data_IF_118668587238
#
_entry.id   IF_118668587238
#
_cell.length_a   1.000
_cell.length_b   1.000
_cell.length_c   1.000
_cell.angle_alpha   90.00
_cell.angle_beta   90.00
_cell.angle_gamma   90.00
#
_symmetry.space_group_name_H-M   'P 1'
#
loop_
_entity.id
_entity.type
_entity.pdbx_description
1 polymer ?
#
# COMPACT_ATOMS: atom_id res chain seq x y z
N UNK A 1 -6.79 -33.01 -5.22
CA UNK A 1 -8.01 -33.02 -4.05
C UNK A 1 -8.05 -31.55 -3.74
N UNK A 2 -9.72 -30.46 -3.58
CA UNK A 2 -9.53 -29.74 -2.70
C UNK A 2 -9.01 -29.38 -1.34
N UNK A 3 -8.67 -28.38 -1.03
CA UNK A 3 -7.94 -28.58 0.54
C UNK A 3 -8.91 -27.66 1.25
N UNK A 4 -10.39 -28.22 1.89
CA UNK A 4 -11.38 -26.93 2.77
C UNK A 4 -10.69 -27.10 4.07
N UNK A 5 -9.49 -27.65 4.55
CA UNK A 5 -9.56 -27.18 6.14
C UNK A 5 -8.46 -25.81 5.66
N UNK A 6 -9.03 -25.25 6.89
CA UNK A 6 -7.61 -24.26 6.85
C UNK A 6 -7.12 -23.47 8.42
N UNK A 7 -6.56 -23.61 8.95
CA UNK A 7 -6.24 -22.95 10.22
C UNK A 7 -5.69 -21.78 10.69
N UNK A 8 -6.19 -20.65 9.80
CA UNK A 8 -5.90 -19.96 9.73
C UNK A 8 -6.25 -18.67 10.94
N UNK A 9 -7.80 -19.15 10.33
CA UNK A 9 -8.70 -18.18 11.69
C UNK A 9 -9.54 -18.95 12.60
N UNK A 10 -10.09 -18.22 13.65
CA UNK A 10 -10.69 -18.76 14.87
C UNK A 10 -12.57 -19.33 14.07
N UNK A 11 -13.12 -20.41 14.50
CA UNK A 11 -14.54 -21.09 13.93
C UNK A 11 -15.13 -19.76 13.88
N UNK A 12 -15.51 -18.97 14.69
CA UNK A 12 -16.28 -18.26 14.75
C UNK A 12 -16.14 -17.23 13.22
N UNK A 13 -14.79 -17.09 12.83
CA UNK A 13 -14.67 -16.25 11.65
C UNK A 13 -14.98 -16.42 10.95
N UNK A 14 -14.58 -17.70 10.50
CA UNK A 14 -14.51 -18.91 9.61
C UNK A 14 -16.40 -19.35 8.99
N UNK A 15 -17.25 -19.44 9.98
CA UNK A 15 -18.38 -19.52 10.05
C UNK A 15 -18.68 -18.54 10.10
N UNK A 16 -18.66 -17.56 9.76
CA UNK A 16 -19.19 -16.23 9.56
C UNK A 16 -18.95 -15.98 7.92
N UNK A 17 -17.70 -16.18 7.25
CA UNK A 17 -17.41 -16.20 6.21
C UNK A 17 -18.19 -17.22 5.57
N UNK A 18 -18.37 -18.61 5.83
CA UNK A 18 -19.41 -19.98 5.16
C UNK A 18 -20.81 -19.33 5.11
N UNK A 19 -21.07 -18.64 6.24
CA UNK A 19 -22.62 -18.12 6.45
C UNK A 19 -22.99 -16.85 5.15
N UNK A 20 -21.89 -16.27 4.46
CA UNK A 20 -22.23 -15.47 3.62
C UNK A 20 -22.35 -16.10 2.30
N UNK A 21 -21.35 -17.22 2.10
CA UNK A 21 -21.45 -17.75 0.99
C UNK A 21 -22.68 -18.72 0.81
N UNK A 22 -23.17 -18.94 1.85
CA UNK A 22 -24.48 -19.95 2.15
C UNK A 22 -25.53 -19.21 1.84
N UNK A 23 -25.51 -17.97 2.23
CA UNK A 23 -26.47 -16.70 1.69
C UNK A 23 -26.91 -16.39 0.26
N UNK A 24 -25.36 -15.78 -0.01
CA UNK A 24 -24.99 -15.63 -1.41
C UNK A 24 -25.76 -16.47 -2.55
N UNK A 25 -25.41 -17.91 -2.23
CA UNK A 25 -25.88 -18.77 -3.67
C UNK A 25 -26.85 -19.41 -3.07
N UNK A 26 -27.83 -19.24 -2.08
CA UNK A 26 -28.94 -19.64 -1.72
C UNK A 26 -30.06 -18.60 -2.17
N UNK A 27 -29.74 -17.54 -1.36
CA UNK A 27 -30.89 -16.40 -1.78
C UNK A 27 -30.53 -15.10 -1.57
N UNK A 28 -29.30 -14.57 -2.76
CA UNK A 28 -29.14 -13.06 -2.92
C UNK A 28 -30.21 -13.17 -4.11
N UNK A 29 -31.29 -11.87 -4.27
CA UNK A 29 -31.96 -11.38 -4.83
C UNK A 29 -31.73 -11.47 -6.65
N UNK A 30 -30.55 -11.56 -6.96
CA UNK A 30 -29.99 -11.39 -8.16
C UNK A 30 -29.45 -12.79 -8.81
N UNK A 31 -29.77 -13.59 -9.33
CA UNK A 31 -29.98 -15.07 -9.93
C UNK A 31 -28.78 -15.21 -10.59
N UNK A 32 -27.71 -14.27 -11.00
CA UNK A 32 -26.54 -14.46 -11.65
C UNK A 32 -25.39 -14.18 -10.44
N UNK A 33 -25.64 -13.42 -9.67
CA UNK A 33 -25.19 -13.43 -8.27
C UNK A 33 -24.55 -14.54 -7.61
N UNK A 34 -25.68 -15.18 -7.03
CA UNK A 34 -26.42 -16.36 -6.89
C UNK A 34 -24.98 -17.73 -7.40
N UNK A 35 -25.07 -17.51 -8.66
CA UNK A 35 -24.53 -18.96 -9.40
C UNK A 35 -22.90 -18.07 -10.00
N UNK A 36 -22.78 -16.64 -9.99
CA UNK A 36 -21.14 -16.96 -10.18
C UNK A 36 -20.54 -16.51 -9.50
N UNK A 37 -20.99 -15.71 -8.16
CA UNK A 37 -19.93 -15.34 -7.36
C UNK A 37 -19.38 -16.11 -6.15
N UNK A 38 -19.21 -16.83 -5.88
CA UNK A 38 -19.19 -18.20 -5.05
C UNK A 38 -19.04 -19.62 -5.66
N UNK A 39 -17.82 -20.53 -5.25
CA UNK A 39 -18.56 -22.28 -5.59
C UNK A 39 -19.04 -22.35 -4.49
N UNK A 40 -19.58 -22.99 -3.69
CA UNK A 40 -20.43 -23.73 -3.04
C UNK A 40 -19.33 -24.94 -1.81
N UNK A 41 -18.65 -24.14 -1.31
CA UNK A 41 -17.30 -24.60 -0.43
C UNK A 41 -17.46 -23.80 0.65
N UNK A 42 -17.37 -24.66 1.91
CA UNK A 42 -17.12 -24.43 3.27
C UNK A 42 -15.67 -24.25 3.56
N UNK A 43 -15.32 -23.50 4.39
CA UNK A 43 -13.78 -23.70 4.75
C UNK A 43 -14.15 -24.35 6.04
N UNK A 44 -13.44 -25.61 6.59
CA UNK A 44 -13.29 -26.92 7.44
C UNK A 44 -12.39 -25.69 8.72
N UNK A 45 -12.65 -26.94 9.63
CA UNK A 45 -11.07 -26.75 11.09
C UNK A 45 -10.59 -27.51 10.51
N UNK A 46 -9.04 -27.45 11.46
CA UNK A 46 -7.83 -27.82 10.84
C UNK A 46 -8.02 -29.50 11.92
N UNK A 47 -7.23 -30.43 11.42
CA UNK A 47 -7.77 -31.93 11.93
C UNK A 47 -6.94 -31.61 13.23
N UNK A 48 -7.19 -32.46 14.48
CA UNK A 48 -6.51 -32.62 15.24
C UNK A 48 -4.89 -33.05 15.18
N UNK A 49 -3.88 -31.88 15.71
CA UNK A 49 -2.95 -32.64 15.64
C UNK A 49 -1.93 -31.87 14.37
N UNK A 50 -2.70 -30.96 13.54
CA UNK A 50 -2.02 -30.16 12.71
C UNK A 50 -0.98 -29.01 13.30
N UNK A 51 0.53 -28.91 11.75
CA UNK A 51 0.62 -27.82 12.60
C UNK A 51 0.29 -26.64 12.80
N UNK A 52 -0.45 -25.49 12.42
CA UNK A 52 -1.00 -25.13 12.41
C UNK A 52 -2.54 -24.99 12.88
N UNK A 53 -2.75 -25.10 14.18
CA UNK A 53 -4.40 -25.29 14.61
C UNK A 53 -5.13 -23.94 14.83
N UNK A 54 -6.09 -23.86 14.14
CA UNK A 54 -6.94 -22.77 14.46
C UNK A 54 -6.96 -22.31 15.52
N UNK A 55 -6.94 -20.92 15.82
CA UNK A 55 -7.43 -20.45 17.36
C UNK A 55 -8.14 -20.28 17.39
N UNK A 56 -8.53 -20.95 19.36
CA UNK A 56 -10.03 -20.84 19.92
C UNK A 56 -10.96 -19.99 20.23
N UNK A 57 -12.19 -20.58 19.96
CA UNK A 57 -13.63 -18.82 20.12
C UNK A 57 -13.33 -18.01 21.46
N UNK A 58 -12.31 -18.88 22.00
CA UNK A 58 -12.53 -18.13 23.82
C UNK A 58 -10.95 -16.74 23.17
N UNK A 59 -10.53 -17.14 22.55
CA UNK A 59 -9.57 -15.32 21.95
C UNK A 59 -10.87 -14.67 21.08
N UNK A 60 -11.47 -15.14 20.42
CA UNK A 60 -12.17 -14.80 19.19
C UNK A 60 -13.32 -13.72 19.50
N UNK A 61 -13.13 -12.74 18.89
CA UNK A 61 -14.31 -11.80 18.73
C UNK A 61 -14.82 -10.91 17.58
N UNK A 62 -16.09 -10.72 17.20
CA UNK A 62 -16.89 -10.75 15.87
C UNK A 62 -17.55 -9.31 16.46
N UNK A 63 -17.47 -8.28 15.98
CA UNK A 63 -17.96 -7.17 16.60
C UNK A 63 -18.67 -6.40 14.80
N UNK A 64 -19.46 -6.09 14.98
CA UNK A 64 -20.33 -5.47 13.94
C UNK A 64 -20.90 -3.89 14.62
N UNK A 65 -20.42 -2.72 14.42
CA UNK A 65 -20.75 -1.33 14.58
C UNK A 65 -21.33 -0.45 13.72
N UNK A 66 -22.51 0.81 14.23
CA UNK A 66 -22.88 1.43 12.95
C UNK A 66 -22.53 2.26 13.60
N UNK A 67 -22.34 4.06 13.16
CA UNK A 67 -22.22 4.56 13.38
C UNK A 67 -22.89 5.65 12.87
N UNK A 68 -23.57 6.88 13.42
CA UNK A 68 -24.18 7.93 13.09
C UNK A 68 -23.63 8.78 11.63
N UNK A 69 -22.29 8.91 11.54
CA UNK A 69 -21.55 9.75 10.27
C UNK A 69 -19.90 9.11 10.34
N UNK A 70 -19.92 8.58 8.88
CA UNK A 70 -18.72 8.32 8.81
C UNK A 70 -17.56 9.10 9.16
N UNK A 71 -17.72 10.12 8.62
CA UNK A 71 -16.16 11.01 9.03
C UNK A 71 -16.11 11.81 10.61
N UNK A 72 -17.21 11.82 11.37
CA UNK A 72 -17.30 12.89 12.42
C UNK A 72 -16.95 11.43 13.62
N UNK A 73 -17.62 10.44 13.55
CA UNK A 73 -17.27 9.41 14.40
C UNK A 73 -16.49 7.74 13.88
N UNK A 74 -17.43 7.36 12.87
CA UNK A 74 -16.54 6.03 12.40
C UNK A 74 -15.24 5.86 12.31
N UNK A 75 -14.66 6.91 11.43
CA UNK A 75 -13.17 6.92 11.27
C UNK A 75 -12.55 7.43 12.28
N UNK A 76 -12.78 8.19 13.29
CA UNK A 76 -11.96 8.97 14.51
C UNK A 76 -12.46 8.02 15.49
N UNK A 77 -13.02 7.16 15.65
CA UNK A 77 -13.51 6.04 17.01
C UNK A 77 -12.60 4.55 16.30
N UNK A 78 -12.85 4.14 15.03
CA UNK A 78 -11.67 3.05 14.67
C UNK A 78 -10.55 3.23 14.49
N UNK A 79 -9.58 4.72 14.49
CA UNK A 79 -8.59 4.95 14.65
C UNK A 79 -8.11 5.35 16.36
N UNK A 80 -8.94 5.69 17.11
CA UNK A 80 -8.34 5.55 18.46
C UNK A 80 -8.22 3.43 18.87
N UNK A 81 -9.40 3.19 18.38
CA UNK A 81 -9.81 1.83 19.01
C UNK A 81 -8.76 1.13 18.02
N UNK A 82 -8.05 1.53 17.22
CA UNK A 82 -6.94 0.58 16.75
C UNK A 82 -5.92 1.05 17.24
N UNK A 83 -5.60 2.49 17.74
CA UNK A 83 -4.35 2.57 18.94
C UNK A 83 -4.39 1.87 20.57
N UNK A 84 -5.87 1.67 20.85
CA UNK A 84 -5.74 1.17 22.07
C UNK A 84 -5.52 -0.17 21.98
N UNK A 85 -5.89 -1.04 20.71
CA UNK A 85 -5.93 -2.29 20.40
C UNK A 85 -3.94 -2.28 20.28
N UNK A 86 -3.05 -1.50 19.63
CA UNK A 86 -1.38 -2.23 19.53
C UNK A 86 -1.15 -1.76 20.98
N UNK A 87 -1.87 -1.00 21.97
CA UNK A 87 -1.22 -0.87 23.04
C UNK A 87 -1.42 -1.61 23.91
N UNK A 88 -2.38 -2.33 23.95
CA UNK A 88 -2.96 -3.41 25.18
C UNK A 88 -2.89 -4.60 24.66
N UNK A 89 -2.13 -5.01 23.21
CA UNK A 89 -1.64 -6.18 22.34
C UNK A 89 -0.74 -6.09 21.50
N UNK A 90 0.47 -5.82 22.20
CA UNK A 90 1.46 -5.14 21.11
C UNK A 90 2.10 -6.16 20.33
N UNK A 91 2.22 -7.94 20.70
CA UNK A 91 2.39 -8.87 20.36
C UNK A 91 1.87 -9.12 19.06
N UNK A 92 0.59 -8.61 18.85
CA UNK A 92 -0.78 -9.09 18.15
C UNK A 92 -0.02 -8.29 16.38
N UNK A 93 -0.79 -8.44 15.55
CA UNK A 93 -1.17 -8.30 14.09
C UNK A 93 -2.12 -7.45 13.93
N UNK A 94 -1.93 -6.08 13.58
CA UNK A 94 -3.68 -5.51 13.22
C UNK A 94 -3.32 -4.81 11.74
N UNK A 95 -4.77 -4.98 11.00
CA UNK A 95 -4.86 -3.78 9.89
C UNK A 95 -6.28 -3.43 9.97
N UNK A 96 -6.40 -1.57 9.76
CA UNK A 96 -7.42 -1.56 8.90
C UNK A 96 -7.46 -1.12 7.45
N UNK A 97 -8.66 -2.11 6.95
CA UNK A 97 -9.03 -2.21 5.47
C UNK A 97 -10.10 -1.63 5.16
N UNK A 98 -10.19 -0.69 4.18
CA UNK A 98 -10.63 0.28 3.89
C UNK A 98 -11.24 -0.07 2.34
N UNK A 99 -12.36 0.69 1.98
CA UNK A 99 -13.20 0.42 0.78
C UNK A 99 -12.46 0.53 -0.46
N UNK A 100 -11.98 2.28 -0.16
CA UNK A 100 -11.45 3.02 -1.11
C UNK A 100 -10.06 4.13 -0.40
N UNK A 101 -9.02 4.35 -1.44
CA UNK A 101 -8.05 5.35 -1.25
C UNK A 101 -7.94 6.14 -0.74
N UNK A 102 -9.25 6.77 -0.58
CA UNK A 102 -9.90 7.89 0.08
C UNK A 102 -10.47 7.65 1.19
N UNK A 103 -11.04 7.09 1.66
CA UNK A 103 -11.65 6.71 2.79
C UNK A 103 -9.91 6.31 3.91
N UNK A 104 -9.39 5.52 3.14
CA UNK A 104 -8.05 5.27 3.57
C UNK A 104 -7.10 6.26 4.38
N UNK A 105 -6.85 7.53 3.33
CA UNK A 105 -6.18 8.82 3.39
C UNK A 105 -6.89 9.47 4.83
N UNK A 106 -8.21 9.34 4.81
CA UNK A 106 -8.73 10.27 5.97
C UNK A 106 -8.70 9.73 7.08
N UNK A 107 -8.83 8.09 6.97
CA UNK A 107 -8.05 7.26 8.24
C UNK A 107 -6.69 8.02 8.74
N UNK A 108 -5.91 7.58 7.55
CA UNK A 108 -4.10 8.38 7.96
C UNK A 108 -4.11 9.71 8.67
N UNK A 109 -5.02 10.37 8.60
CA UNK A 109 -5.18 11.71 8.96
C UNK A 109 -5.10 11.94 10.77
N UNK A 110 -6.16 10.78 11.10
CA UNK A 110 -6.58 10.90 12.42
C UNK A 110 -5.31 9.57 12.97
N UNK A 111 -4.65 8.89 12.09
CA UNK A 111 -3.64 8.27 12.83
C UNK A 111 -2.63 8.88 12.83
N UNK A 112 -2.08 10.18 12.30
CA UNK A 112 -1.18 10.99 12.75
C UNK A 112 -1.68 11.94 13.70
N UNK A 113 -3.03 12.43 13.45
CA UNK A 113 -2.86 13.56 14.87
C UNK A 113 -2.53 12.96 16.09
N UNK A 114 -2.73 10.81 16.51
CA UNK A 114 -3.27 10.40 17.25
C UNK A 114 -1.46 9.99 17.69
N UNK A 115 -0.55 10.30 16.83
CA UNK A 115 0.77 9.84 16.59
C UNK A 115 1.01 8.09 16.33
N UNK A 116 -0.20 7.34 16.16
CA UNK A 116 -0.32 5.98 15.99
C UNK A 116 0.93 5.74 15.08
N UNK A 117 1.97 4.61 15.63
CA UNK A 117 2.55 3.95 14.82
C UNK A 117 1.55 2.90 13.74
N UNK A 118 2.18 3.46 12.32
CA UNK A 118 1.23 2.50 11.31
C UNK A 118 2.27 2.41 9.84
N UNK A 119 1.94 1.45 9.00
CA UNK A 119 2.49 1.36 8.02
C UNK A 119 1.31 1.46 6.94
N UNK A 120 0.86 2.54 5.93
CA UNK A 120 0.34 3.21 5.04
C UNK A 120 0.96 2.29 3.73
N UNK A 121 0.03 1.18 3.06
CA UNK A 121 0.10 0.98 2.34
C UNK A 121 -0.98 1.08 0.91
N UNK A 122 -1.13 2.25 1.22
CA UNK A 122 -2.21 2.70 0.11
C UNK A 122 -1.67 4.35 -0.80
N UNK A 123 -0.40 4.41 -0.09
CA UNK A 123 0.62 5.41 -1.43
C UNK A 123 1.73 4.63 -1.47
N UNK A 124 1.77 3.01 -1.45
CA UNK A 124 2.88 2.47 -1.41
C UNK A 124 3.61 2.08 0.14
N UNK A 125 4.55 1.33 0.20
CA UNK A 125 5.04 0.51 1.61
C UNK A 125 5.69 2.24 1.83
N UNK A 126 6.15 2.50 3.07
CA UNK A 126 7.32 3.55 3.59
C UNK A 126 8.97 2.96 2.85
N UNK A 127 9.02 1.96 2.70
CA UNK A 127 10.53 1.47 2.42
C UNK A 127 10.75 1.91 0.60
N UNK A 128 9.46 1.60 0.17
CA UNK A 128 9.31 1.85 -1.11
C UNK A 128 9.14 3.58 -1.13
N UNK A 129 8.76 4.27 -0.58
CA UNK A 129 9.08 5.77 -0.16
C UNK A 129 10.41 5.92 -0.09
N UNK A 130 10.89 5.67 0.78
CA UNK A 130 11.94 6.02 1.11
C UNK A 130 13.06 5.61 -0.28
N UNK A 131 12.95 4.15 -0.55
CA UNK A 131 13.85 3.59 -1.83
C UNK A 131 13.77 4.80 -2.93
N UNK A 132 12.56 5.39 -3.25
CA UNK A 132 11.89 6.20 -4.22
C UNK A 132 13.25 7.97 -4.34
N UNK A 133 12.48 7.99 -2.74
CA UNK A 133 13.73 9.46 -2.21
C UNK A 133 14.99 9.45 -2.81
N UNK A 134 15.78 8.30 -2.45
CA UNK A 134 16.96 8.27 -2.56
C UNK A 134 17.43 8.27 -4.02
N UNK A 135 16.60 7.34 -4.72
CA UNK A 135 17.11 7.35 -6.30
C UNK A 135 16.72 8.73 -6.93
N UNK A 136 15.59 9.17 -6.40
CA UNK A 136 15.17 10.12 -6.93
C UNK A 136 16.11 11.71 -6.69
N UNK A 137 17.11 11.66 -5.19
CA UNK A 137 17.85 12.62 -4.84
C UNK A 137 18.86 12.21 -5.66
N UNK A 138 19.77 10.99 -5.89
CA UNK A 138 20.67 10.47 -7.31
C UNK A 138 20.28 11.05 -8.32
N UNK A 139 19.21 10.85 -8.82
CA UNK A 139 19.03 11.65 -10.19
C UNK A 139 19.08 12.75 -10.33
N UNK A 140 18.55 13.10 -9.71
CA UNK A 140 18.16 14.90 -9.44
C UNK A 140 20.17 15.40 -10.03
N UNK A 141 20.99 15.11 -8.63
CA UNK A 141 22.22 15.15 -8.86
C UNK A 141 22.94 15.17 -10.08
N UNK A 142 22.57 13.90 -10.16
CA UNK A 142 23.22 13.56 -11.36
C UNK A 142 22.66 14.29 -12.90
N UNK A 143 21.55 14.75 -12.98
CA UNK A 143 20.73 16.34 -14.13
C UNK A 143 21.21 17.33 -13.79
N UNK A 144 21.50 17.32 -12.60
CA UNK A 144 22.16 19.49 -11.82
C UNK A 144 23.33 18.95 -11.29
N UNK A 145 24.48 18.44 -11.57
CA UNK A 145 25.56 18.75 -10.74
C UNK A 145 26.07 19.74 -10.15
N UNK A 146 25.57 21.14 -11.00
CA UNK A 146 26.08 22.09 -10.33
C UNK A 146 25.45 22.97 -8.98
N UNK A 147 24.32 22.19 -9.10
CA UNK A 147 23.18 22.77 -7.98
C UNK A 147 23.89 22.48 -6.91
N UNK A 148 24.48 22.89 -5.89
CA UNK A 148 25.14 23.19 -4.43
C UNK A 148 23.54 22.81 -3.71
N UNK A 149 22.96 22.74 -3.91
CA UNK A 149 21.95 22.45 -2.61
C UNK A 149 21.27 20.83 -2.92
N UNK A 150 21.68 20.52 -4.09
CA UNK A 150 21.31 18.90 -4.48
C UNK A 150 22.12 18.14 -3.61
N UNK A 151 23.41 18.31 -3.43
CA UNK A 151 24.63 17.54 -2.23
C UNK A 151 24.19 17.66 -0.84
N UNK A 152 23.13 18.89 -0.45
CA UNK A 152 22.43 18.88 0.90
C UNK A 152 21.47 17.78 1.03
N UNK A 153 20.47 17.90 -0.11
CA UNK A 153 19.59 17.56 -0.22
C UNK A 153 19.23 15.58 -0.19
N UNK A 154 20.40 15.43 -0.81
CA UNK A 154 20.30 13.69 -0.60
C UNK A 154 21.12 12.99 0.26
N UNK A 155 21.81 13.84 1.48
CA UNK A 155 22.06 13.08 2.55
C UNK A 155 20.93 12.78 3.23
N UNK A 156 19.66 13.36 3.58
CA UNK A 156 18.48 13.00 4.23
C UNK A 156 18.07 11.76 3.67
N UNK A 157 17.66 11.39 2.52
CA UNK A 157 17.22 10.16 2.01
C UNK A 157 18.39 9.06 2.29
N UNK A 158 19.51 9.31 2.02
CA UNK A 158 20.62 8.06 2.34
C UNK A 158 20.97 8.07 3.27
N UNK A 159 20.53 8.61 4.73
CA UNK A 159 20.43 8.44 6.17
C UNK A 159 19.29 8.19 6.52
N UNK A 160 17.93 8.12 6.12
CA UNK A 160 16.75 7.12 6.09
C UNK A 160 16.97 5.79 5.64
N UNK A 161 17.78 5.61 5.26
CA UNK A 161 18.31 4.45 4.34
C UNK A 161 19.58 3.57 5.25
N UNK A 162 20.06 4.24 6.06
CA UNK A 162 21.32 4.09 6.89
C UNK A 162 22.40 4.22 6.20
N UNK A 163 22.58 4.27 5.03
CA UNK A 163 23.55 4.30 3.90
C UNK A 163 24.94 5.49 4.76
N UNK A 164 25.79 4.79 4.85
CA UNK A 164 27.74 5.33 5.11
C UNK A 164 27.33 6.65 4.98
N UNK A 165 27.03 6.98 3.55
CA UNK A 165 27.42 8.30 2.75
C UNK A 165 26.09 9.26 3.44
N UNK A 166 25.45 8.72 4.15
CA UNK A 166 24.28 9.96 4.49
C UNK A 166 24.10 9.61 6.13
N UNK A 167 24.89 8.59 6.74
CA UNK A 167 24.55 8.59 8.15
C UNK A 167 25.52 9.75 9.33
N UNK A 168 24.84 10.50 9.48
CA UNK A 168 25.39 11.82 10.62
C UNK A 168 25.11 11.80 11.85
N UNK A 169 25.03 10.11 12.46
CA UNK A 169 24.55 10.37 13.95
C UNK A 169 26.09 10.47 14.78
N UNK A 170 27.08 10.92 14.46
CA UNK A 170 27.92 10.62 15.28
C UNK A 170 28.61 11.96 14.96
N UNK A 171 28.10 13.25 13.94
CA UNK A 171 28.38 14.39 13.44
C UNK A 171 27.29 15.62 13.65
N UNK A 172 28.18 16.59 14.11
CA UNK A 172 26.69 18.06 13.50
C UNK A 172 26.00 17.91 12.45
N UNK A 173 24.98 17.46 12.24
CA UNK A 173 24.01 17.58 11.03
C UNK A 173 24.27 19.05 10.51
N UNK A 174 24.22 20.01 11.09
CA UNK A 174 23.96 21.79 10.44
C UNK A 174 25.57 22.01 10.17
N UNK A 175 26.74 21.13 10.69
CA UNK A 175 28.19 21.94 10.43
C UNK A 175 28.23 21.35 9.06
N UNK A 176 27.50 19.74 8.44
CA UNK A 176 28.10 19.39 7.84
C UNK A 176 27.44 19.65 6.53
N UNK A 177 26.18 20.33 7.01
CA UNK A 177 25.26 21.05 5.98
C UNK A 177 25.63 22.25 5.34
N UNK A 178 26.38 23.23 6.55
CA UNK A 178 27.36 24.39 5.75
C UNK A 178 28.49 23.77 4.92
N UNK A 179 29.38 23.24 5.76
CA UNK A 179 30.18 22.15 4.81
C UNK A 179 30.11 22.18 3.11
N UNK A 180 29.03 21.57 3.24
CA UNK A 180 28.70 20.95 1.21
C UNK A 180 28.05 22.45 1.04
N UNK A 181 27.23 23.36 1.62
CA UNK A 181 26.96 24.59 0.62
C UNK A 181 27.94 26.03 0.47
N UNK A 182 29.18 25.68 1.10
CA UNK A 182 30.32 26.32 1.13
C UNK A 182 31.34 25.87 -0.18
N UNK A 183 30.86 24.04 -0.65
CA UNK A 183 31.63 23.98 -1.56
C UNK A 183 31.36 25.23 -2.77
N UNK A 184 32.49 25.70 -3.09
CA UNK A 184 32.23 26.90 -4.30
C UNK A 184 32.21 26.54 -5.57
N UNK A 185 32.84 25.15 -5.78
CA UNK A 185 33.47 24.72 -7.29
C UNK A 185 32.96 23.04 -7.22
N UNK A 186 32.02 22.51 -7.06
CA UNK A 186 31.11 21.34 -7.29
C UNK A 186 31.92 20.57 -8.07
N UNK A 187 32.06 20.90 -9.21
CA UNK A 187 33.72 20.16 -9.88
C UNK A 187 34.87 19.88 -9.64
N UNK A 188 35.68 20.70 -9.29
CA UNK A 188 37.05 20.64 -8.11
C UNK A 188 36.17 19.14 -7.20
N UNK A 189 35.04 19.62 -6.22
CA UNK A 189 35.28 18.62 -4.77
C UNK A 189 34.78 17.16 -5.83
N UNK A 190 33.98 16.72 -7.03
CA UNK A 190 33.63 15.95 -7.44
C UNK A 190 34.59 15.02 -8.16
N UNK A 191 35.63 15.87 -9.16
CA UNK A 191 36.75 15.39 -10.07
C UNK A 191 38.06 16.69 -9.65
N UNK A 192 38.19 16.30 -8.45
CA UNK A 192 39.71 17.18 -8.16
C UNK A 192 40.89 16.42 -9.43
N UNK A 193 41.87 17.64 -9.75
CA UNK A 193 43.12 17.41 -10.64
C UNK A 193 43.89 16.51 -9.50
N UNK A 194 44.64 15.90 -10.17
CA UNK A 194 45.15 14.45 -9.68
C UNK A 194 46.21 14.63 -8.77
N UNK A 195 46.73 16.03 -8.71
CA UNK A 195 47.64 16.71 -7.84
C UNK A 195 47.39 17.78 -6.81
N UNK A 196 45.72 17.65 -6.33
CA UNK A 196 45.16 18.24 -5.64
C UNK A 196 44.68 17.37 -4.25
N UNK A 197 44.92 17.65 -3.26
CA UNK A 197 44.63 16.55 -2.25
C UNK A 197 42.86 16.66 -1.77
N UNK A 198 42.04 15.93 -1.43
CA UNK A 198 40.69 16.06 -1.23
C UNK A 198 40.75 17.33 -0.34
N UNK A 199 41.43 16.92 1.00
CA UNK A 199 40.88 17.76 2.10
C UNK A 199 41.13 19.59 1.47
N UNK A 200 41.92 19.78 0.51
CA UNK A 200 41.79 21.15 -0.45
C UNK A 200 40.77 21.82 -1.40
N UNK A 201 39.90 20.48 -1.51
CA UNK A 201 38.44 21.10 -2.07
C UNK A 201 37.53 21.65 -1.49
N UNK A 202 37.75 21.36 -0.02
CA UNK A 202 36.66 21.63 0.65
C UNK A 202 37.17 23.13 1.45
N UNK A 203 36.23 23.62 1.91
CA UNK A 203 36.63 25.24 2.70
C UNK A 203 37.54 25.24 3.96
N UNK A 204 38.44 26.17 4.07
CA UNK A 204 39.70 26.11 5.08
C UNK A 204 39.47 26.06 6.48
N UNK A 205 40.01 24.88 7.10
CA UNK A 205 40.18 25.06 8.63
C UNK A 205 38.90 24.39 9.40
N UNK A 206 38.03 24.11 8.68
CA UNK A 206 36.42 23.40 8.52
C UNK A 206 36.35 22.38 9.33
N UNK A 207 36.56 21.27 8.89
CA UNK A 207 36.54 19.81 9.06
C UNK A 207 37.49 18.84 10.50
N UNK A 208 36.73 18.28 11.79
CA UNK A 208 37.36 17.27 12.38
C UNK A 208 38.11 16.11 11.27
N UNK A 209 38.73 15.09 12.37
CA UNK A 209 38.97 13.93 11.10
C UNK A 209 37.80 13.20 11.15
N UNK A 210 36.94 12.84 11.68
CA UNK A 210 35.58 12.40 11.59
C UNK A 210 34.95 12.87 10.92
N UNK A 211 34.84 13.91 10.13
CA UNK A 211 33.98 14.62 9.12
C UNK A 211 34.25 14.86 7.66
N UNK A 212 35.91 15.15 8.25
CA UNK A 212 36.67 14.50 6.78
C UNK A 212 36.43 13.07 6.20
N UNK A 213 36.86 12.35 7.15
CA UNK A 213 36.43 10.57 6.59
C UNK A 213 34.99 10.58 6.02
N UNK A 214 33.67 10.82 6.57
CA UNK A 214 33.07 11.17 6.49
C UNK A 214 32.31 12.00 4.95
N UNK A 215 32.61 12.96 4.60
CA UNK A 215 33.11 14.40 3.59
C UNK A 215 33.65 12.72 2.56
N UNK A 216 34.90 12.46 2.97
CA UNK A 216 35.64 11.13 1.89
C UNK A 216 34.46 10.44 1.18
N UNK A 217 34.53 9.66 2.71
CA UNK A 217 33.12 8.54 2.03
C UNK A 217 32.11 9.22 1.13
N UNK A 218 31.80 9.73 1.20
CA UNK A 218 30.33 10.54 0.78
C UNK A 218 30.53 11.15 -0.47
N UNK A 219 31.74 12.06 -0.56
CA UNK A 219 32.78 12.20 -2.09
C UNK A 219 32.93 10.57 -3.22
N UNK A 220 33.35 9.58 -2.60
CA UNK A 220 33.48 8.44 -3.27
C UNK A 220 32.27 7.76 -3.79
N UNK A 221 31.23 8.03 -2.52
CA UNK A 221 29.82 7.23 -3.34
C UNK A 221 29.51 8.13 -4.41
N UNK A 222 29.53 9.49 -4.15
CA UNK A 222 29.02 10.45 -5.45
C UNK A 222 29.74 10.49 -6.90
N UNK A 223 31.42 9.84 -6.87
CA UNK A 223 32.17 9.80 -7.96
C UNK A 223 31.82 8.50 -8.69
N UNK A 224 31.69 7.27 -7.83
CA UNK A 224 30.51 5.86 -8.36
C UNK A 224 29.77 6.25 -9.26
N UNK A 225 28.55 7.37 -8.19
CA UNK A 225 27.47 7.08 -9.20
C UNK A 225 27.77 8.33 -10.51
N UNK A 226 28.56 9.21 -10.72
CA UNK A 226 28.50 9.74 -11.56
C UNK A 226 29.10 9.44 -12.83
N UNK A 227 30.18 7.75 -12.83
CA UNK A 227 30.75 7.10 -13.80
C UNK A 227 29.78 6.23 -14.01
N UNK A 228 28.86 5.97 -13.76
CA UNK A 228 27.23 5.50 -13.82
C UNK A 228 26.28 6.04 -14.91
N UNK A 229 26.67 7.68 -14.58
CA UNK A 229 25.84 8.41 -15.74
C UNK A 229 25.36 8.11 -16.83
N UNK A 230 26.46 7.04 -17.80
CA UNK A 230 26.31 7.28 -18.95
C UNK A 230 25.13 6.09 -19.59
N UNK A 231 24.94 4.84 -18.68
CA UNK A 231 24.14 3.99 -19.02
C UNK A 231 22.68 4.53 -18.95
N UNK A 232 22.04 3.70 -19.58
CA UNK A 232 20.02 3.20 -20.09
C UNK A 232 20.01 3.92 -18.72
N UNK A 233 18.59 4.73 -18.23
CA UNK A 233 18.16 5.23 -17.13
C UNK A 233 17.65 3.55 -16.19
N UNK A 234 17.34 2.72 -16.37
CA UNK A 234 16.93 1.75 -16.35
C UNK A 234 18.42 0.82 -15.43
N UNK A 235 19.85 0.28 -16.50
CA UNK A 235 20.48 0.17 -16.02
C UNK A 235 21.39 0.97 -14.61
N UNK A 236 21.08 2.09 -14.91
CA UNK A 236 21.62 3.17 -14.26
C UNK A 236 21.09 3.12 -12.62
N UNK A 237 19.92 2.87 -12.70
CA UNK A 237 19.27 2.59 -11.65
C UNK A 237 19.25 1.66 -10.98
N UNK A 238 19.59 0.43 -11.92
CA UNK A 238 19.28 -1.01 -11.43
C UNK A 238 21.00 -1.15 -10.72
N UNK A 239 21.81 -0.62 -11.63
CA UNK A 239 23.51 -0.68 -11.10
C UNK A 239 23.69 -0.10 -9.86
N UNK A 240 22.99 1.58 -9.81
CA UNK A 240 23.15 2.57 -8.39
C UNK A 240 22.20 1.50 -7.06
N UNK A 241 21.49 0.69 -7.58
CA UNK A 241 20.56 -0.42 -6.07
C UNK A 241 21.30 -0.94 -6.27
N UNK A 242 22.21 -1.61 -6.69
CA UNK A 242 23.69 -2.51 -6.34
C UNK A 242 24.58 -2.01 -5.40
N UNK A 243 25.32 -0.55 -5.81
CA UNK A 243 25.61 0.29 -4.91
C UNK A 243 25.51 0.55 -3.87
N UNK A 244 24.12 1.38 -3.67
CA UNK A 244 23.25 1.50 -2.19
C UNK A 244 23.30 0.26 -1.58
N UNK A 245 23.07 -0.93 -1.70
CA UNK A 245 22.44 -1.79 -0.83
C UNK A 245 23.71 -3.09 -0.74
N UNK A 246 24.67 -3.11 -1.27
CA UNK A 246 25.79 -3.74 -1.33
C UNK A 246 26.63 -3.41 0.07
N UNK A 247 26.58 -2.05 0.44
CA UNK A 247 27.23 -1.40 0.95
C UNK A 247 26.36 -1.35 2.97
N UNK A 248 25.31 -1.75 2.86
CA UNK A 248 24.37 -2.13 4.01
C UNK A 248 24.96 -3.77 4.95
N UNK A 249 24.95 -3.17 6.31
CA UNK A 249 24.90 -4.60 6.61
C UNK A 249 23.37 -5.14 6.89
N UNK A 250 23.48 -6.29 6.72
CA UNK A 250 22.00 -6.93 6.67
C UNK A 250 21.40 -6.86 8.09
N UNK A 251 20.74 -6.07 8.48
CA UNK A 251 20.16 -5.73 9.86
C UNK A 251 18.84 -6.95 9.95
N UNK A 252 18.27 -7.34 8.94
CA UNK A 252 17.66 -8.29 9.03
C UNK A 252 17.23 -9.56 7.88
N UNK A 253 17.84 -11.05 7.90
CA UNK A 253 17.81 -11.77 6.40
C UNK A 253 16.72 -11.68 5.54
N UNK A 254 17.25 -11.39 4.62
CA UNK A 254 16.11 -10.49 2.97
C UNK A 254 16.09 -9.27 2.77
N UNK A 255 16.26 -8.71 4.07
CA UNK A 255 15.97 -7.07 3.96
C UNK A 255 16.63 -6.34 2.52
N UNK A 256 17.97 -7.10 2.35
CA UNK A 256 18.36 -6.08 1.14
C UNK A 256 17.75 -6.99 0.08
N UNK A 257 17.29 -8.44 -0.33
CA UNK A 257 16.75 -8.62 -1.14
C UNK A 257 15.15 -8.26 -1.73
N UNK A 258 14.26 -7.50 -0.29
CA UNK A 258 13.64 -6.84 -0.68
C UNK A 258 14.17 -5.85 -0.85
N UNK A 259 14.53 -4.98 -0.84
CA UNK A 259 15.23 -3.73 -1.25
C UNK A 259 15.58 -3.42 -2.58
N UNK A 260 16.30 -4.37 -2.93
CA UNK A 260 16.60 -4.50 -4.51
C UNK A 260 15.60 -4.87 -5.35
N UNK A 261 14.43 -5.67 -4.78
CA UNK A 261 13.20 -5.83 -5.55
C UNK A 261 12.73 -4.60 -5.83
N UNK A 262 12.38 -3.68 -4.80
CA UNK A 262 11.63 -2.51 -4.62
C UNK A 262 12.26 -1.62 -6.21
N UNK A 263 13.67 -1.66 -5.39
CA UNK A 263 14.43 -0.56 -6.86
C UNK A 263 14.54 -1.23 -8.22
N UNK A 264 14.71 -2.64 -8.71
CA UNK A 264 14.51 -3.00 -9.72
C UNK A 264 13.25 -2.51 -10.28
N UNK A 265 11.54 -2.86 -9.44
CA UNK A 265 10.67 -2.72 -10.00
C UNK A 265 10.70 -0.46 -10.63
N UNK A 266 11.14 0.08 -9.97
CA UNK A 266 11.39 1.60 -10.00
C UNK A 266 11.88 1.68 -10.98
N UNK A 267 13.49 0.68 -11.84
CA UNK A 267 13.65 0.77 -12.67
C UNK A 267 12.81 0.31 -13.79
N UNK A 268 12.33 -1.08 -13.66
CA UNK A 268 11.24 -1.47 -14.87
C UNK A 268 10.40 0.47 -14.81
N UNK A 269 9.97 0.69 -14.10
CA UNK A 269 8.69 1.49 -14.27
C UNK A 269 9.57 2.85 -14.54
N UNK A 270 10.87 3.25 -14.34
CA UNK A 270 11.69 4.58 -15.06
C UNK A 270 11.42 3.99 -16.46
N UNK A 271 12.03 2.98 -17.22
CA UNK A 271 11.73 2.30 -18.37
C UNK A 271 10.46 2.79 -19.16
N UNK A 272 9.28 1.85 -18.47
CA UNK A 272 8.25 2.17 -19.10
C UNK A 272 8.06 3.92 -19.43
N UNK A 273 7.99 4.04 -18.10
CA UNK A 273 8.25 6.04 -18.35
C UNK A 273 8.76 6.72 -20.16
N UNK A 274 9.97 6.08 -20.10
CA UNK A 274 11.11 6.33 -20.92
C UNK A 274 10.58 6.01 -22.44
N UNK A 275 10.13 4.93 -22.47
CA UNK A 275 9.48 4.15 -23.70
C UNK A 275 8.25 4.96 -24.13
N UNK A 276 7.43 5.25 -23.18
CA UNK A 276 6.16 6.04 -23.51
C UNK A 276 6.55 7.95 -23.32
N UNK A 277 7.39 8.18 -23.50
CA UNK A 277 8.00 9.59 -23.54
C UNK A 277 9.49 9.49 -23.79
N UNK A 278 9.80 9.10 -25.10
CA UNK A 278 11.40 9.35 -25.33
C UNK A 278 12.66 10.44 -25.57
N UNK A 279 11.54 11.63 -24.93
CA UNK A 279 12.00 13.10 -24.88
C UNK A 279 12.57 13.18 -23.42
N UNK A 280 11.71 12.34 -22.40
CA UNK A 280 12.44 12.42 -21.20
C UNK A 280 13.50 11.73 -20.52
N UNK A 281 14.44 13.02 -19.86
CA UNK A 281 15.79 12.82 -19.76
C UNK A 281 15.61 12.77 -17.81
N UNK A 282 16.88 12.75 -16.99
CA UNK A 282 16.96 12.42 -15.90
C UNK A 282 16.43 13.44 -15.20
N UNK A 283 16.03 14.77 -15.26
CA UNK A 283 15.29 16.08 -14.96
C UNK A 283 13.68 15.75 -14.63
N UNK A 284 13.01 15.04 -15.67
CA UNK A 284 11.93 14.86 -16.22
C UNK A 284 11.18 13.63 -15.32
N UNK A 285 12.37 12.57 -15.43
CA UNK A 285 12.31 11.29 -14.57
C UNK A 285 12.99 11.26 -13.07
N UNK A 286 13.52 12.10 -12.32
CA UNK A 286 13.36 12.83 -11.33
C UNK A 286 12.27 12.98 -10.53
N UNK A 287 11.67 14.25 -11.51
CA UNK A 287 10.22 14.62 -10.84
C UNK A 287 8.98 14.02 -10.72
N UNK A 288 8.97 12.10 -12.31
CA UNK A 288 8.21 11.69 -11.92
C UNK A 288 8.24 10.50 -10.72
N UNK A 289 9.44 10.13 -10.26
CA UNK A 289 10.23 9.83 -9.09
C UNK A 289 10.06 10.29 -7.81
N UNK A 290 9.97 12.19 -7.85
CA UNK A 290 9.15 12.74 -6.54
C UNK A 290 8.07 12.26 -5.97
N UNK A 291 7.52 11.84 -7.36
CA UNK A 291 5.52 11.53 -7.03
C UNK A 291 5.32 10.53 -6.31
N UNK A 292 6.56 9.27 -6.42
CA UNK A 292 6.81 8.01 -5.43
C UNK A 292 6.52 8.79 -4.38
N UNK A 293 7.73 8.91 -4.17
CA UNK A 293 8.74 9.67 -2.66
C UNK A 293 7.80 9.93 -1.89
N UNK A 294 6.68 10.86 -2.65
CA UNK A 294 6.13 11.58 -1.90
C UNK A 294 4.70 11.06 -1.76
N UNK A 295 4.48 9.65 -1.94
CA UNK A 295 3.06 9.14 -1.84
C UNK A 295 2.15 9.21 -2.65
N UNK A 296 2.47 10.37 -3.74
CA UNK A 296 1.47 10.84 -4.57
C UNK A 296 0.87 9.67 -5.88
N UNK A 297 2.13 9.12 -6.20
CA UNK A 297 1.80 7.62 -6.94
C UNK A 297 2.11 6.42 -6.51
N UNK A 298 1.71 5.54 -7.19
CA UNK A 298 2.15 3.86 -6.23
C UNK A 298 3.04 3.08 -7.87
N UNK A 299 3.97 2.94 -7.20
CA UNK A 299 4.49 1.66 -8.75
C UNK A 299 3.16 0.77 -8.83
N UNK A 300 2.96 0.93 -10.14
CA UNK A 300 1.58 0.04 -10.75
C UNK A 300 2.26 -1.91 -10.41
N UNK A 301 3.17 -1.80 -10.31
CA UNK A 301 3.57 -3.73 -9.71
C UNK A 301 4.12 -3.79 -8.68
N UNK A 302 3.65 -2.86 -7.76
CA UNK A 302 3.90 -2.92 -6.41
C UNK A 302 2.41 -3.32 -5.50
N UNK A 303 2.34 -4.85 -6.02
CA UNK A 303 1.23 -5.77 -5.09
C UNK A 303 2.15 -5.78 -4.15
N UNK A 304 1.68 -5.13 -2.59
CA UNK A 304 2.53 -5.46 -1.37
C UNK A 304 2.35 -6.89 -1.20
N UNK A 305 1.57 -8.15 -1.55
CA UNK A 305 1.75 -9.23 -1.31
C UNK A 305 2.90 -10.03 -2.36
N UNK A 306 3.38 -9.41 -4.05
CA UNK A 306 4.17 -10.03 -4.00
C UNK A 306 5.69 -9.89 -3.73
N UNK A 307 5.74 -9.19 -2.69
CA UNK A 307 7.42 -8.73 -2.19
C UNK A 307 7.44 -9.21 -0.90
N UNK A 308 6.73 -9.71 -0.14
CA UNK A 308 6.46 -10.51 1.03
C UNK A 308 6.03 -10.00 2.32
N UNK A 309 5.58 -8.74 2.38
CA UNK A 309 5.15 -7.90 3.23
C UNK A 309 4.83 -8.96 4.37
N UNK A 310 5.46 -8.47 5.68
CA UNK A 310 4.99 -9.25 6.52
C UNK A 310 4.83 -8.13 7.83
N UNK A 311 3.06 -8.45 8.21
CA UNK A 311 2.58 -7.36 9.10
C UNK A 311 3.38 -7.15 10.33
N UNK A 312 3.94 -6.26 11.27
CA UNK A 312 4.67 -6.20 12.09
C UNK A 312 3.87 -5.99 13.50
N UNK A 313 4.33 -6.75 14.69
CA UNK A 313 3.45 -6.46 15.56
C UNK A 313 3.45 -5.53 16.33
N UNK A 314 2.55 -4.62 16.63
CA UNK A 314 2.15 -3.21 17.24
C UNK A 314 2.25 -2.24 16.63
N UNK A 315 2.69 -2.35 15.31
CA UNK A 315 2.13 -1.52 13.88
C UNK A 315 1.23 -1.88 13.39
N UNK A 316 -0.06 -0.67 13.27
CA UNK A 316 -1.11 -0.91 12.30
C UNK A 316 -0.53 -1.01 10.74
N UNK A 317 -1.45 -1.54 10.67
CA UNK A 317 -1.39 -1.96 8.96
C UNK A 317 -2.64 -1.26 8.66
N UNK A 318 -2.31 -0.19 7.30
CA UNK A 318 -3.32 0.37 6.95
C UNK A 318 -3.53 0.26 5.35
N UNK A 319 -4.38 -0.62 4.71
CA UNK A 319 -4.71 -1.07 3.14
C UNK A 319 -5.99 -0.85 2.95
N UNK A 320 -6.12 -1.22 1.54
CA UNK A 320 -7.67 -1.53 0.73
C UNK A 320 -8.04 -2.87 1.06
N UNK A 321 -9.31 -3.01 1.00
CA UNK A 321 -9.64 -4.73 0.74
C UNK A 321 -8.92 -5.51 0.11
N UNK A 322 -9.03 -4.71 -1.22
CA UNK A 322 -8.24 -5.32 -2.46
C UNK A 322 -6.27 -5.64 -2.54
N UNK A 323 -5.56 -4.46 -1.60
CA UNK A 323 -4.65 -4.61 -0.77
C UNK A 323 -4.15 -5.40 -0.40
N UNK A 324 -4.93 -6.12 0.89
CA UNK A 324 -4.91 -6.96 2.12
C UNK A 324 -4.69 -8.51 0.97
N UNK A 325 -5.09 -8.60 -0.14
CA UNK A 325 -5.03 -10.08 -0.39
C UNK A 325 -3.69 -11.02 -0.53
N UNK A 326 -3.77 -11.85 0.28
CA UNK A 326 -2.38 -12.83 0.90
C UNK A 326 -2.12 -12.46 2.31
N UNK A 327 -2.28 -11.53 2.65
CA UNK A 327 -1.70 -10.88 4.53
C UNK A 327 -3.19 -11.74 5.06
N UNK A 328 -2.71 -11.52 6.49
CA UNK A 328 -2.84 -12.41 7.73
C UNK A 328 -2.86 -11.27 8.59
N UNK A 329 -4.02 -11.68 9.91
CA UNK A 329 -3.47 -10.40 10.93
C UNK A 329 -4.10 -11.18 12.92
N UNK A 330 -4.19 -10.78 13.52
CA UNK A 330 -4.53 -11.11 14.70
C UNK A 330 -5.66 -10.35 14.48
N UNK A 331 -5.78 -8.93 14.92
CA UNK A 331 -7.15 -8.43 14.41
C UNK A 331 -7.08 -7.44 13.03
N UNK A 332 -8.48 -7.26 12.52
CA UNK A 332 -9.07 -7.25 10.99
C UNK A 332 -10.09 -5.85 11.52
N UNK A 333 -10.07 -4.80 11.61
CA UNK A 333 -10.98 -3.43 11.14
C UNK A 333 -11.83 -3.78 9.75
N UNK A 334 -12.82 -3.92 9.59
CA UNK A 334 -13.20 -3.62 8.22
C UNK A 334 -14.43 -2.37 8.41
N UNK A 335 -13.86 -2.01 7.80
CA UNK A 335 -14.38 -0.20 7.14
C UNK A 335 -15.08 0.01 6.61
N UNK A 336 -16.47 0.89 6.49
CA UNK A 336 -17.35 1.23 5.31
C UNK A 336 -18.56 0.26 4.70
N UNK A 337 -18.64 -0.83 5.49
CA UNK A 337 -19.39 -1.81 4.59
C UNK A 337 -21.03 -1.65 4.53
N UNK A 338 -21.31 -0.85 4.04
CA UNK A 338 -22.50 0.24 3.46
C UNK A 338 -22.87 -0.52 2.03
N UNK A 339 -24.52 -0.39 1.82
CA UNK A 339 -24.87 -0.56 0.73
C UNK A 339 -24.35 0.51 -0.66
N UNK A 340 -23.89 1.29 -0.30
CA UNK A 340 -22.67 2.25 -1.41
C UNK A 340 -21.51 0.91 -2.02
N UNK A 341 -20.99 0.65 -0.99
CA UNK A 341 -19.73 -0.27 -1.25
C UNK A 341 -20.36 -1.42 -1.45
N UNK A 342 -21.42 -2.16 -1.34
CA UNK A 342 -22.06 -3.57 -1.53
C UNK A 342 -23.39 -3.19 -1.85
N UNK A 343 -23.72 -3.09 -3.15
CA UNK A 343 -25.24 -2.99 -3.55
C UNK A 343 -25.37 -4.24 -3.07
N UNK A 344 -27.10 -4.27 -2.77
CA UNK A 344 -27.81 -5.65 -2.74
C UNK A 344 -28.71 -5.55 -3.70
N UNK A 345 -29.10 -4.94 -4.96
CA UNK A 345 -29.84 -5.21 -6.30
C UNK A 345 -29.30 -4.30 -7.26
N UNK A 346 -29.96 -4.54 -8.50
CA UNK A 346 -29.47 -3.98 -9.60
C UNK A 346 -29.89 -2.70 -9.80
N UNK A 347 -30.59 -2.25 -9.16
CA UNK A 347 -31.30 -0.86 -8.88
C UNK A 347 -31.00 -0.03 -7.91
N UNK A 348 -29.83 -0.31 -7.18
CA UNK A 348 -28.62 0.14 -5.66
C UNK A 348 -27.70 1.57 -6.86
N UNK A 349 -27.34 2.60 -6.29
CA UNK A 349 -27.24 2.85 -6.81
C UNK A 349 -25.12 2.55 -6.79
N UNK A 350 -25.21 2.72 -8.01
CA UNK A 350 -23.66 2.36 -8.53
C UNK A 350 -22.71 3.68 -9.08
N UNK A 351 -21.27 3.26 -9.05
CA UNK A 351 -20.47 4.41 -9.55
C UNK A 351 -20.38 4.28 -10.72
N UNK A 352 -20.66 6.15 -11.68
CA UNK A 352 -20.31 5.65 -13.07
C UNK A 352 -21.70 5.62 -13.67
N UNK A 353 -22.87 5.37 -13.32
CA UNK A 353 -23.31 5.25 -13.83
C UNK A 353 -24.12 7.01 -13.96
N UNK A 354 -24.61 7.16 -15.22
CA UNK A 354 -25.07 8.29 -15.66
C UNK A 354 -26.75 8.17 -16.19
N UNK A 355 -27.60 8.56 -15.60
CA UNK A 355 -29.05 8.41 -16.15
C UNK A 355 -29.27 8.90 -17.05
N UNK A 356 -28.58 9.58 -17.49
CA UNK A 356 -29.17 10.94 -18.64
C UNK A 356 -28.37 10.22 -19.90
N UNK A 357 -27.23 9.60 -20.03
CA UNK A 357 -26.68 8.37 -20.77
C UNK A 357 -27.25 7.14 -20.99
N UNK A 358 -28.03 6.79 -20.01
CA UNK A 358 -29.01 5.51 -20.17
C UNK A 358 -28.32 4.56 -19.18
N UNK A 359 -27.13 4.26 -18.79
CA UNK A 359 -26.52 3.61 -18.01
C UNK A 359 -25.22 4.00 -17.87
N UNK A 360 -24.35 2.71 -17.38
CA UNK A 360 -22.87 2.99 -17.60
C UNK A 360 -22.14 3.25 -19.07
N UNK A 361 -21.30 4.13 -19.60
CA UNK A 361 -21.08 4.25 -20.74
C UNK A 361 -19.81 3.74 -20.99
N UNK A 362 -19.35 3.46 -19.46
CA UNK A 362 -17.87 2.21 -19.31
C UNK A 362 -18.31 0.88 -19.61
N UNK A 363 -19.64 0.79 -19.18
CA UNK A 363 -19.66 -1.08 -19.49
C UNK A 363 -19.90 -1.28 -20.90
N UNK A 364 -20.59 -0.18 -21.43
CA UNK A 364 -21.21 -0.40 -22.53
C UNK A 364 -20.22 -0.52 -23.60
N UNK A 365 -18.87 0.41 -23.93
CA UNK A 365 -17.79 0.26 -24.42
C UNK A 365 -16.71 -0.86 -24.46
N UNK A 366 -17.05 -1.40 -22.85
CA UNK A 366 -16.23 -2.56 -22.71
C UNK A 366 -16.63 -3.42 -23.46
N UNK A 367 -18.39 -3.34 -23.07
CA UNK A 367 -18.99 -4.64 -23.87
C UNK A 367 -18.83 -4.62 -25.77
N UNK A 368 -18.84 -3.37 -26.24
CA UNK A 368 -18.55 -3.51 -27.64
C UNK A 368 -17.39 -3.92 -27.98
N UNK A 369 -15.71 -3.49 -27.22
CA UNK A 369 -14.65 -3.63 -27.32
C UNK A 369 -14.43 -5.32 -27.33
N UNK A 370 -15.15 -5.93 -25.84
CA UNK A 370 -15.04 -7.21 -26.09
C UNK A 370 -15.84 -7.98 -26.95
N UNK A 371 -16.75 -8.07 -27.34
CA UNK A 371 -17.53 -8.63 -28.63
C UNK A 371 -16.67 -8.51 -29.75
N UNK A 372 -15.84 -7.03 -30.13
CA UNK A 372 -14.88 -7.00 -31.41
C UNK A 372 -13.46 -7.40 -31.58
N UNK A 373 -13.32 -8.21 -29.98
CA UNK A 373 -12.24 -9.26 -29.77
C UNK A 373 -12.38 -10.43 -30.20
N UNK A 374 -13.42 -10.73 -28.98
CA UNK A 374 -13.41 -11.88 -28.73
C UNK A 374 -14.98 -12.79 -29.63
N UNK A 375 -15.43 -11.85 -30.30
CA UNK A 375 -17.03 -12.13 -30.36
C UNK A 375 -18.08 -12.31 -29.68
N UNK A 376 -17.81 -12.05 -28.48
CA UNK A 376 -18.75 -12.18 -26.99
C UNK A 376 -19.00 -11.06 -26.53
N UNK A 377 -20.02 -10.17 -26.30
CA UNK A 377 -20.09 -8.90 -25.53
C UNK A 377 -19.57 -9.09 -24.02
N UNK A 378 -19.64 -10.41 -22.92
CA UNK A 378 -19.55 -11.09 -21.90
C UNK A 378 -20.82 -10.00 -21.11
N UNK A 379 -22.27 -10.22 -21.77
CA UNK A 379 -23.25 -9.49 -21.07
C UNK A 379 -24.25 -11.28 -20.66
N UNK A 380 -24.80 -10.89 -19.90
CA UNK A 380 -25.58 -11.78 -18.96
C UNK A 380 -26.92 -12.32 -19.75
N UNK A 381 -27.37 -13.59 -20.08
CA UNK A 381 -28.48 -13.79 -20.93
C UNK A 381 -29.45 -12.53 -20.40
N UNK A 382 -30.32 -11.77 -21.00
CA UNK A 382 -31.09 -11.15 -20.74
C UNK A 382 -30.93 -9.69 -20.15
N UNK A 383 -29.51 -9.44 -20.03
CA UNK A 383 -29.12 -8.10 -19.97
C UNK A 383 -28.63 -7.26 -20.28
N UNK A 384 -28.71 -6.09 -19.18
CA UNK A 384 -27.64 -4.66 -20.76
C UNK A 384 -26.10 -4.48 -19.94
N UNK A 385 -25.64 -4.56 -20.93
CA UNK A 385 -24.26 -4.20 -20.89
C UNK A 385 -23.86 -3.39 -19.29
N UNK A 386 -24.94 -2.45 -18.76
CA UNK A 386 -24.62 -1.64 -17.64
C UNK A 386 -25.20 -2.99 -16.04
N UNK A 387 -25.91 -3.43 -16.47
CA UNK A 387 -26.97 -4.44 -15.19
C UNK A 387 -25.60 -5.76 -15.36
N UNK A 388 -24.46 -5.95 -16.37
CA UNK A 388 -24.19 -7.03 -16.58
C UNK A 388 -23.26 -6.63 -15.54
N UNK A 389 -22.36 -5.51 -16.09
CA UNK A 389 -21.07 -4.76 -14.91
C UNK A 389 -21.73 -4.73 -13.84
N UNK A 390 -22.73 -4.06 -13.03
CA UNK A 390 -23.40 -3.78 -12.39
C UNK A 390 -23.36 -5.63 -11.31
N UNK A 391 -23.78 -6.57 -11.88
CA UNK A 391 -23.83 -8.11 -11.36
C UNK A 391 -22.24 -8.39 -11.49
N UNK A 392 -21.06 -8.13 -12.40
CA UNK A 392 -19.75 -7.87 -11.75
C UNK A 392 -19.65 -7.11 -10.23
N UNK A 393 -19.61 -6.16 -10.22
CA UNK A 393 -19.57 -5.50 -9.28
C UNK A 393 -19.94 -5.69 -8.07
N UNK A 394 -21.48 -6.33 -8.27
CA UNK A 394 -22.18 -6.72 -6.71
C UNK A 394 -21.10 -8.04 -6.13
N UNK A 395 -20.63 -9.25 -7.80
CA UNK A 395 -19.69 -10.26 -7.07
C UNK A 395 -18.51 -10.41 -6.69
N UNK A 396 -17.97 -9.40 -7.02
CA UNK A 396 -16.27 -8.74 -6.68
C UNK A 396 -16.41 -8.15 -5.26
N UNK A 397 -17.15 -7.39 -4.95
CA UNK A 397 -17.54 -6.78 -3.65
C UNK A 397 -17.97 -7.84 -2.58
N UNK A 398 -18.81 -8.75 -3.01
CA UNK A 398 -19.11 -10.16 -2.31
C UNK A 398 -17.93 -10.72 -2.21
N UNK A 399 -16.81 -11.40 -2.74
CA UNK A 399 -15.82 -11.85 -2.59
C UNK A 399 -14.70 -11.08 -2.02
N UNK A 400 -14.26 -9.66 -1.88
CA UNK A 400 -13.54 -8.86 -0.70
C UNK A 400 -13.97 -9.01 0.24
N UNK A 401 -15.49 -8.67 0.51
CA UNK A 401 -15.70 -8.71 1.93
C UNK A 401 -15.48 -10.19 2.62
N UNK A 402 -15.94 -11.53 1.89
CA UNK A 402 -15.55 -12.77 1.72
C UNK A 402 -14.09 -12.83 2.51
N UNK A 403 -12.94 -12.33 1.79
CA UNK A 403 -11.94 -11.99 1.98
C UNK A 403 -11.01 -11.50 2.93
N UNK A 404 -11.78 -10.21 3.25
CA UNK A 404 -11.51 -9.63 4.04
C UNK A 404 -11.81 -10.00 5.50
N UNK A 405 -13.57 -10.99 5.81
CA UNK A 405 -13.39 -11.72 6.71
C UNK A 405 -12.46 -12.37 7.12
N UNK A 406 -12.04 -13.12 6.37
CA UNK A 406 -10.86 -14.07 6.59
C UNK A 406 -9.31 -14.07 6.69
N UNK A 407 -9.24 -12.68 6.38
CA UNK A 407 -8.09 -12.10 6.71
C UNK A 407 -7.66 -12.06 8.36
N UNK A 408 -8.71 -11.90 9.64
CA UNK A 408 -9.09 -11.64 10.55
C UNK A 408 -8.30 -13.51 11.45
N UNK A 409 -7.67 -13.33 11.91
CA UNK A 409 -7.15 -14.41 13.04
C UNK A 409 -7.95 -15.07 14.25
N UNK A 410 -8.41 -13.58 14.77
CA UNK A 410 -8.79 -13.75 16.62
C UNK A 410 -9.87 -12.63 16.29
N UNK A 411 -9.19 -11.46 15.92
CA UNK A 411 -10.72 -10.50 15.79
C UNK A 411 -11.24 -9.58 14.60
N UNK A 412 -12.42 -9.85 14.72
CA UNK A 412 -12.98 -9.02 13.25
C UNK A 412 -13.97 -7.88 13.86
N UNK A 413 -13.68 -6.59 13.45
CA UNK A 413 -14.76 -5.27 13.70
C UNK A 413 -15.13 -4.89 12.29
N UNK A 414 -16.24 -5.04 12.36
CA UNK A 414 -17.06 -4.66 10.77
C UNK A 414 -17.24 -3.06 10.95
N UNK A 415 -17.68 -2.26 10.74
CA UNK A 415 -18.24 -1.26 10.70
C UNK A 415 -18.92 -0.50 9.36
N UNK A 416 -20.49 -0.18 9.81
CA UNK A 416 -20.63 1.01 9.17
C UNK A 416 -21.10 2.31 9.31
N UNK A 417 -21.47 3.28 8.61
CA UNK A 417 -22.44 4.51 8.75
C UNK A 417 -23.73 4.55 8.28
N UNK A 418 -24.41 5.42 9.19
CA UNK A 418 -25.72 5.93 8.10
C UNK A 418 -25.34 6.96 7.67
N UNK A 419 -24.73 8.01 7.50
CA UNK A 419 -24.24 9.16 6.88
C UNK A 419 -22.97 9.06 6.62
N UNK A 420 -22.88 9.49 5.32
CA UNK A 420 -21.31 10.20 4.88
C UNK A 420 -20.99 11.34 4.30
N UNK A 421 -20.12 12.19 3.64
CA UNK A 421 -20.09 13.50 3.24
C UNK A 421 -19.09 13.66 2.00
N UNK A 422 -20.16 14.00 0.95
CA UNK A 422 -19.36 14.40 -0.58
C UNK A 422 -19.52 15.34 -1.16
N UNK A 423 -18.17 16.01 -1.83
CA UNK A 423 -18.29 17.53 -1.94
C UNK A 423 -19.07 18.37 -1.25
N UNK A 424 -19.00 18.13 0.05
CA UNK A 424 -19.17 19.16 1.39
C UNK A 424 -21.00 18.85 1.33
N UNK A 425 -21.54 17.75 0.92
CA UNK A 425 -23.07 17.43 1.07
C UNK A 425 -23.28 16.16 1.63
N UNK A 426 -24.23 15.84 2.70
CA UNK A 426 -24.20 14.82 3.77
C UNK A 426 -24.94 13.80 2.43
N UNK A 427 -25.41 12.61 2.78
CA UNK A 427 -25.68 11.28 2.13
C UNK A 427 -26.04 10.43 3.02
N UNK A 428 -27.38 9.62 3.12
CA UNK A 428 -27.60 8.89 3.55
C UNK A 428 -26.91 7.59 2.87
N UNK A 429 -26.88 6.36 3.81
CA UNK A 429 -25.87 5.27 3.43
C UNK A 429 -27.09 3.97 3.92
N UNK A 430 -27.42 3.10 2.71
CA UNK A 430 -28.45 2.14 3.13
C UNK A 430 -27.21 0.92 3.24
N UNK A 431 -28.01 0.07 4.85
CA UNK A 431 -27.34 -0.93 4.80
C UNK A 431 -27.05 -2.21 3.88
N UNK A 432 -25.64 -2.75 3.90
CA UNK A 432 -25.26 -3.82 3.17
C UNK A 432 -26.78 -4.90 3.49
N UNK A 433 -27.47 -5.88 2.71
CA UNK A 433 -28.08 -6.54 3.30
C UNK A 433 -27.27 -8.01 4.22
N UNK A 434 -26.40 -8.26 3.31
CA UNK A 434 -25.45 -9.46 3.86
C UNK A 434 -25.46 -8.91 5.58
N UNK A 435 -25.38 -7.66 5.86
CA UNK A 435 -24.54 -7.16 7.32
C UNK A 435 -25.81 -7.72 8.36
N UNK A 436 -26.48 -7.56 7.77
CA UNK A 436 -28.08 -8.14 8.26
C UNK A 436 -27.79 -9.77 8.99
N UNK A 437 -27.26 -10.48 7.83
CA UNK A 437 -27.05 -11.68 7.48
C UNK A 437 -26.57 -12.60 8.90
N UNK A 438 -25.30 -11.34 8.67
CA UNK A 438 -24.16 -11.72 9.66
C UNK A 438 -24.39 -11.36 11.53
N UNK A 439 -24.95 -10.44 11.04
CA UNK A 439 -25.75 -10.01 12.57
C UNK A 439 -26.25 -11.12 13.16
N UNK A 440 -27.65 -11.84 12.69
CA UNK A 440 -28.00 -12.53 12.86
C UNK A 440 -27.36 -13.79 13.57
N UNK A 441 -26.49 -14.12 12.28
CA UNK A 441 -25.70 -15.43 12.43
C UNK A 441 -25.09 -15.14 13.80
N UNK A 442 -24.02 -14.03 14.00
CA UNK A 442 -23.76 -13.85 15.58
C UNK A 442 -24.10 -14.13 16.73
N UNK A 443 -25.52 -13.33 16.61
CA UNK A 443 -26.67 -13.71 17.89
C UNK A 443 -26.63 -14.59 18.35
N UNK A 444 -27.12 -15.83 17.04
CA UNK A 444 -27.24 -17.17 17.20
C UNK A 444 -26.24 -18.11 17.58
N UNK A 445 -25.03 -17.52 17.32
CA UNK A 445 -23.65 -17.97 17.62
C UNK A 445 -23.57 -18.83 19.19
N UNK A 446 -23.33 -19.77 19.45
CA UNK A 446 -23.03 -20.04 21.00
C UNK A 446 -22.08 -19.32 21.45
N UNK A 447 -22.27 -19.65 22.37
CA UNK A 447 -21.24 -17.82 23.62
C UNK A 447 -20.00 -18.94 24.02
#
# INVERSE_FOLDING_TARGET
>A
MPLPNSGRCAPKIFLAANRIVHWVCDQHPVPEVRHFTFRRQDILPTPPGDAQPNPPDSEASVTIKVYLHREEEELPTISRLALQFTQNYPQDTLAILVPTNETGHHVSVHLDELGASYDNLLRGSKREREIAAVLQAILNLLAEPLDRSAYTRILVPLGEIDHPAGNLRKLDPNKIMTILRSIYNPENFLFPEDSVAFASTLPSGVATESELQFLEDFHSFLVRAFELRSLPVDDLILTLSDELFDSLPDNQPGSQASDLAIAYHIASAVRQWRDLQPDWRLPELAIQLADIAEGRRQLRSSRSSEYGYQPMPGCITLATQHGAKGMEWDCVFLLGIDGRWLPGSLESSFQGVHEFLGGDPSAEVKAQLRHLMEGDAGIYPGRTATESAHIDIICERLRLLYVGITRARKILHISRSRQTRRFNKEFESEPATVMGILYKFLNDYPS
#
